data_IF_211799657275
#
_entry.id   IF_211799657275
#
_cell.length_a   1.000
_cell.length_b   1.000
_cell.length_c   1.000
_cell.angle_alpha   90.00
_cell.angle_beta   90.00
_cell.angle_gamma   90.00
#
_symmetry.space_group_name_H-M   'P 1'
#
loop_
_entity.id
_entity.type
_entity.pdbx_description
1 polymer ?
#
# COMPACT_ATOMS: atom_id res chain seq x y z
N UNK A 1 13.10 -12.60 14.88
CA UNK A 1 13.40 -11.69 16.04
C UNK A 1 12.17 -11.27 16.60
N UNK A 2 11.00 -11.43 17.53
CA UNK A 2 10.44 -10.94 17.97
C UNK A 2 10.64 -9.47 18.71
N UNK A 3 10.25 -8.32 17.57
CA UNK A 3 10.52 -6.93 18.54
C UNK A 3 9.08 -7.22 19.41
N UNK A 4 8.85 -7.34 20.51
CA UNK A 4 8.17 -6.99 21.42
C UNK A 4 7.16 -5.42 21.27
N UNK A 5 7.06 -4.67 20.46
CA UNK A 5 6.79 -3.49 20.29
C UNK A 5 5.03 -3.72 19.77
N UNK A 6 4.30 -3.43 20.31
CA UNK A 6 2.71 -3.03 19.97
C UNK A 6 2.72 -2.54 18.57
N UNK A 7 1.57 -3.68 18.00
CA UNK A 7 1.28 -2.81 16.73
C UNK A 7 0.69 -1.53 16.60
N UNK A 8 0.15 -0.77 15.69
CA UNK A 8 -0.49 0.37 15.52
C UNK A 8 -1.87 0.02 15.68
N UNK A 9 -2.90 -0.56 15.40
CA UNK A 9 -4.09 -1.14 15.80
C UNK A 9 -4.15 -0.42 17.74
N UNK A 10 -3.16 -1.76 18.73
CA UNK A 10 -3.31 -1.30 19.87
C UNK A 10 -2.72 -0.25 20.25
N UNK A 11 -1.27 1.06 19.82
CA UNK A 11 -1.00 2.01 19.88
C UNK A 11 -2.08 2.75 19.92
N UNK A 12 -3.32 2.72 18.95
CA UNK A 12 -4.64 3.91 19.16
C UNK A 12 -5.93 3.08 19.60
N UNK A 13 -5.24 1.86 20.77
CA UNK A 13 -6.51 1.60 21.70
C UNK A 13 -7.41 0.95 20.64
N UNK A 14 -7.04 0.38 19.43
CA UNK A 14 -8.25 -0.24 18.21
C UNK A 14 -8.71 -1.51 19.07
N UNK A 15 -10.24 -1.90 19.50
CA UNK A 15 -10.60 -2.91 19.55
C UNK A 15 -11.96 -3.23 19.35
N UNK A 16 -12.05 -4.31 18.51
CA UNK A 16 -13.37 -5.13 17.97
C UNK A 16 -14.47 -4.94 18.57
N UNK A 17 -14.56 -4.84 20.40
CA UNK A 17 -15.33 -4.41 21.10
C UNK A 17 -15.93 -3.09 21.32
N UNK A 18 -15.01 -2.23 20.51
CA UNK A 18 -15.42 -0.62 20.55
C UNK A 18 -17.15 -0.34 20.20
N UNK A 19 -17.40 0.84 20.03
CA UNK A 19 -18.94 0.95 19.11
C UNK A 19 -18.26 0.91 17.94
N UNK A 20 -19.00 0.75 16.59
CA UNK A 20 -18.19 1.32 15.31
C UNK A 20 -18.10 2.21 14.82
N UNK A 21 -18.59 3.32 15.65
CA UNK A 21 -18.50 5.00 15.34
C UNK A 21 -16.94 5.10 15.75
N UNK A 22 -16.51 4.76 16.87
CA UNK A 22 -15.36 4.97 17.25
C UNK A 22 -14.25 4.04 16.78
N UNK A 23 -14.31 2.76 16.10
CA UNK A 23 -13.45 2.50 15.66
C UNK A 23 -12.99 2.64 14.24
N UNK A 24 -14.67 3.80 13.69
CA UNK A 24 -13.88 4.70 12.34
C UNK A 24 -13.14 5.84 12.76
N UNK A 25 -13.21 6.21 13.54
CA UNK A 25 -12.66 7.26 14.12
C UNK A 25 -11.21 6.57 14.05
N UNK A 26 -10.62 6.02 14.94
CA UNK A 26 -9.51 5.42 15.56
C UNK A 26 -8.42 4.62 13.96
N UNK A 27 -9.59 4.15 13.36
CA UNK A 27 -8.95 4.28 11.94
C UNK A 27 -9.05 4.74 11.00
N UNK A 28 -9.37 6.05 10.90
CA UNK A 28 -8.94 7.13 10.47
C UNK A 28 -7.31 7.73 10.86
N UNK A 29 -7.76 7.75 12.29
CA UNK A 29 -6.38 8.45 12.87
C UNK A 29 -5.26 7.62 12.55
N UNK A 30 -5.77 6.36 12.72
CA UNK A 30 -3.89 5.01 12.63
C UNK A 30 -3.69 5.45 10.67
N UNK A 31 -4.81 5.58 10.13
CA UNK A 31 -4.81 6.04 8.59
C UNK A 31 -3.68 7.28 8.41
N UNK A 32 -4.25 8.44 9.20
CA UNK A 32 -3.69 9.75 8.95
C UNK A 32 -1.63 9.52 9.50
N UNK A 33 -1.49 8.67 10.60
CA UNK A 33 -0.14 8.10 11.15
C UNK A 33 0.38 7.66 10.06
N UNK A 34 -0.35 6.43 9.31
CA UNK A 34 -0.15 5.87 8.62
C UNK A 34 0.99 6.83 7.11
N UNK A 35 -0.09 7.72 6.50
CA UNK A 35 0.26 8.33 5.59
C UNK A 35 1.26 9.32 6.29
N UNK A 36 1.70 9.88 7.44
CA UNK A 36 3.03 10.38 7.84
C UNK A 36 4.14 9.96 8.19
N UNK A 37 4.47 8.20 8.13
CA UNK A 37 5.66 7.94 8.09
C UNK A 37 6.46 7.87 7.26
N UNK A 38 7.29 8.32 7.01
CA UNK A 38 8.55 8.46 5.96
C UNK A 38 8.72 7.17 5.14
N UNK A 39 8.47 6.22 5.50
CA UNK A 39 8.56 4.60 4.41
C UNK A 39 7.46 4.53 3.64
N UNK A 40 6.11 5.53 4.48
CA UNK A 40 5.10 4.53 3.50
C UNK A 40 4.63 4.69 2.10
N UNK A 41 5.56 5.50 1.31
CA UNK A 41 5.45 5.30 0.06
C UNK A 41 6.28 4.21 -0.60
N UNK A 42 7.51 3.91 0.23
CA UNK A 42 7.96 2.54 0.08
C UNK A 42 7.59 1.52 0.00
N UNK A 43 6.26 1.46 1.03
CA UNK A 43 5.88 0.39 1.92
C UNK A 43 4.85 0.25 0.78
N UNK A 44 3.98 0.89 0.04
CA UNK A 44 2.97 0.92 -0.89
C UNK A 44 3.70 0.49 -2.22
N UNK A 45 4.54 0.82 -2.62
CA UNK A 45 5.61 -0.09 -4.13
C UNK A 45 6.01 -1.38 -3.37
N UNK A 46 6.51 -1.85 -2.38
CA UNK A 46 6.84 -3.12 -1.86
C UNK A 46 5.65 -4.10 -1.85
N UNK A 47 4.40 -3.30 -1.22
CA UNK A 47 2.92 -4.33 -0.96
C UNK A 47 2.85 -4.40 -2.65
N UNK A 48 2.79 -3.67 -3.41
CA UNK A 48 2.29 -3.79 -5.09
C UNK A 48 3.02 -4.63 -5.81
N UNK A 49 4.27 -4.93 -5.51
CA UNK A 49 5.42 -5.43 -6.56
C UNK A 49 5.18 -6.92 -5.80
N UNK A 50 5.48 -7.32 -5.00
CA UNK A 50 5.12 -8.59 -4.09
C UNK A 50 2.95 -8.84 -4.00
N UNK A 51 2.37 -8.14 -4.36
CA UNK A 51 0.84 -8.74 -4.47
C UNK A 51 0.51 -8.62 -2.97
N UNK A 52 1.17 -7.70 -1.93
CA UNK A 52 0.22 -8.28 -0.26
C UNK A 52 -1.17 -7.36 -0.60
N UNK A 53 -2.02 -7.90 -0.32
CA UNK A 53 -3.03 -7.41 -0.73
C UNK A 53 -3.83 -7.36 1.53
N UNK A 54 -2.97 -8.20 2.35
CA UNK A 54 -3.71 -8.16 3.59
C UNK A 54 -2.91 -6.85 4.51
N UNK A 55 -1.92 -6.05 4.29
CA UNK A 55 -1.75 -5.43 5.01
C UNK A 55 -3.01 -4.36 5.56
N UNK A 56 -2.60 -4.51 7.17
CA UNK A 56 -3.49 -3.74 7.67
C UNK A 56 -2.90 -2.85 8.86
N UNK A 57 -3.50 -1.84 9.96
CA UNK A 57 -2.81 -1.51 10.92
C UNK A 57 -2.30 -2.53 11.87
N UNK A 58 -2.74 -3.63 11.99
CA UNK A 58 -2.33 -5.08 13.25
C UNK A 58 -0.65 -5.43 12.36
N UNK A 59 -0.62 -5.05 11.18
CA UNK A 59 0.93 -5.41 10.35
C UNK A 59 1.51 -4.30 10.51
N UNK A 60 1.41 -3.50 11.35
CA UNK A 60 2.56 -2.66 11.59
C UNK A 60 2.82 -1.95 13.07
N UNK A 61 4.12 -2.51 13.23
CA UNK A 61 4.96 -2.11 14.38
C UNK A 61 5.54 -0.57 14.34
N UNK A 62 4.74 -0.05 15.16
CA UNK A 62 5.38 1.67 15.71
C UNK A 62 6.00 1.54 17.35
N UNK A 63 6.81 2.07 17.41
CA UNK A 63 7.32 2.31 18.88
C UNK A 63 7.24 4.38 19.12
N UNK A 64 7.11 4.60 18.29
CA UNK A 64 6.62 5.92 18.35
C UNK A 64 7.95 6.95 17.35
N UNK A 65 8.79 6.49 17.08
CA UNK A 65 9.76 7.18 16.28
C UNK A 65 9.52 6.56 14.35
N UNK A 66 9.90 4.86 14.58
CA UNK A 66 10.37 4.19 13.37
C UNK A 66 8.79 3.00 13.30
N UNK A 67 8.61 3.55 12.39
CA UNK A 67 7.76 2.08 11.66
C UNK A 67 7.94 0.92 11.04
N UNK A 68 7.92 -0.21 11.55
CA UNK A 68 7.95 -1.54 11.12
C UNK A 68 6.67 -2.33 10.27
N UNK A 69 7.16 -2.77 9.27
CA UNK A 69 6.17 -3.93 8.39
C UNK A 69 6.50 -5.18 8.63
N UNK A 70 5.46 -6.11 8.72
CA UNK A 70 5.79 -7.37 8.92
C UNK A 70 4.18 -7.89 8.53
N UNK A 71 4.91 -9.24 8.87
CA UNK A 71 3.26 -10.43 8.54
C UNK A 71 3.48 -10.33 6.79
N UNK A 72 4.18 -10.53 6.16
CA UNK A 72 4.00 -10.74 4.31
C UNK A 72 3.38 -11.77 4.57
N UNK A 73 3.02 -12.58 4.97
CA UNK A 73 2.27 -13.98 4.91
C UNK A 73 1.09 -14.22 3.21
N UNK A 74 0.36 -13.09 3.46
CA UNK A 74 -0.79 -13.22 2.43
C UNK A 74 -0.38 -12.50 1.13
N UNK A 75 1.00 -12.14 0.86
CA UNK A 75 2.15 -11.93 0.05
C UNK A 75 1.86 -12.77 -0.96
N UNK A 76 2.28 -12.62 -2.85
CA UNK A 76 2.37 -13.02 -3.71
C UNK A 76 0.66 -13.39 -4.17
N UNK A 77 0.06 -12.62 -3.94
CA UNK A 77 -1.23 -12.51 -4.80
C UNK A 77 -1.94 -13.96 -4.27
N UNK A 78 -2.08 -14.08 -2.78
CA UNK A 78 -2.82 -15.27 -2.38
C UNK A 78 -4.56 -14.84 -2.69
N UNK A 79 -5.05 -15.95 -3.53
CA UNK A 79 -6.64 -16.14 -3.78
C UNK A 79 -7.91 -15.28 -2.93
N UNK A 80 -8.95 -14.65 -3.22
CA UNK A 80 -9.66 -14.65 -1.97
C UNK A 80 -9.33 -13.14 -1.56
N UNK A 81 -8.54 -12.61 -1.60
CA UNK A 81 -8.29 -10.75 -1.18
C UNK A 81 -8.94 -9.96 -2.79
N UNK A 82 -9.75 -8.88 -1.87
CA UNK A 82 -9.81 -7.61 -3.27
C UNK A 82 -8.29 -7.29 -3.81
N UNK A 83 -8.61 -6.74 -4.96
CA UNK A 83 -7.31 -6.30 -6.15
C UNK A 83 -7.16 -5.05 -5.24
N UNK A 84 -6.90 -4.68 -3.90
CA UNK A 84 -6.16 -3.30 -3.66
C UNK A 84 -5.08 -3.28 -2.75
N UNK A 85 -4.26 -2.28 -2.88
CA UNK A 85 -3.13 -1.85 -2.15
C UNK A 85 -3.92 -1.23 -0.35
N UNK A 86 -3.95 -2.14 0.17
CA UNK A 86 -4.40 -1.42 1.48
C UNK A 86 -3.63 -0.18 2.05
N UNK A 87 -2.71 0.02 1.64
CA UNK A 87 -1.89 0.95 2.57
C UNK A 87 -2.29 2.27 1.59
N UNK A 88 -2.82 2.34 0.08
CA UNK A 88 -2.88 3.84 -0.53
C UNK A 88 -4.30 3.24 0.09
N UNK A 89 -5.18 2.92 0.14
CA UNK A 89 -6.35 2.87 0.52
C UNK A 89 -6.43 3.67 2.18
N UNK A 90 -5.34 3.25 2.94
CA UNK A 90 -5.13 3.62 4.47
C UNK A 90 -5.18 5.39 4.20
N UNK A 91 -3.98 5.83 3.14
CA UNK A 91 -3.42 7.03 2.80
C UNK A 91 -4.96 7.80 2.52
N UNK A 92 -5.40 7.64 1.29
CA UNK A 92 -6.62 8.04 0.88
C UNK A 92 -8.08 8.30 1.72
N UNK A 93 -7.98 7.51 2.42
CA UNK A 93 -8.96 7.87 3.68
C UNK A 93 -8.34 8.28 4.66
N UNK A 94 -7.38 8.73 4.88
CA UNK A 94 -6.55 10.00 6.03
C UNK A 94 -7.16 11.20 6.04
N UNK A 95 -8.01 11.48 4.61
CA UNK A 95 -7.89 12.97 4.34
C UNK A 95 -7.02 14.14 4.01
N UNK A 96 -6.15 13.10 4.61
CA UNK A 96 -4.35 14.27 4.05
C UNK A 96 -4.35 14.24 2.35
N UNK A 97 -3.83 15.11 1.64
CA UNK A 97 -3.29 15.56 0.22
C UNK A 97 -2.19 14.47 0.07
N UNK A 98 -2.90 13.31 -0.27
CA UNK A 98 -1.67 11.98 -1.11
C UNK A 98 -1.05 12.17 -2.26
N UNK A 99 -1.18 13.48 -2.88
CA UNK A 99 -0.32 13.77 -4.32
C UNK A 99 1.47 13.47 -4.06
N UNK A 100 1.83 13.65 -3.02
CA UNK A 100 3.24 13.86 -2.53
C UNK A 100 3.68 12.53 -2.35
N UNK A 101 3.13 11.81 -1.43
CA UNK A 101 2.83 9.90 -0.92
C UNK A 101 2.84 9.19 -2.42
N UNK A 102 2.15 9.84 -3.09
CA UNK A 102 1.74 8.83 -4.90
C UNK A 102 2.56 9.40 -5.41
N UNK A 103 3.38 10.55 -5.64
CA UNK A 103 4.64 10.77 -6.42
C UNK A 103 6.09 9.91 -5.73
N UNK A 104 6.19 9.71 -4.46
CA UNK A 104 6.92 9.41 -3.80
C UNK A 104 7.25 8.07 -3.89
N UNK A 105 5.41 7.09 -3.79
CA UNK A 105 5.49 5.78 -4.35
C UNK A 105 6.21 5.56 -5.96
N UNK A 106 5.30 6.10 -6.37
CA UNK A 106 5.44 5.71 -8.16
C UNK A 106 7.07 6.20 -8.32
N UNK A 107 8.03 7.12 -7.69
CA UNK A 107 9.47 7.41 -8.17
C UNK A 107 10.00 6.22 -7.44
N UNK A 108 10.02 5.70 -6.18
CA UNK A 108 10.36 4.55 -5.87
C UNK A 108 10.01 3.41 -6.63
N UNK A 109 8.95 2.75 -7.49
CA UNK A 109 8.65 1.67 -7.93
C UNK A 109 9.79 1.92 -9.33
N UNK A 110 9.97 3.24 -9.63
CA UNK A 110 10.55 3.19 -11.18
C UNK A 110 12.14 2.62 -10.52
N UNK A 111 12.20 2.81 -9.38
CA UNK A 111 14.01 2.20 -8.79
C UNK A 111 14.21 1.17 -8.34
N UNK A 112 13.24 0.51 -7.89
CA UNK A 112 13.03 -1.21 -7.98
C UNK A 112 13.32 -2.21 -9.28
N UNK A 113 14.80 -2.01 -8.93
CA UNK A 113 14.99 -2.72 -10.00
C UNK A 113 15.21 -4.28 -9.73
N UNK A 114 15.21 -5.11 -11.02
CA UNK A 114 15.60 -6.72 -10.98
C UNK A 114 16.61 -6.92 -9.79
N UNK A 115 17.52 -6.55 -9.92
CA UNK A 115 18.70 -6.86 -9.48
C UNK A 115 18.41 -6.99 -7.36
N UNK A 116 17.74 -6.18 -6.59
CA UNK A 116 17.05 -6.49 -5.58
C UNK A 116 16.69 -8.10 -5.65
N UNK A 117 15.83 -8.61 -6.47
CA UNK A 117 15.32 -9.55 -6.41
C UNK A 117 15.83 -11.12 -6.33
N UNK A 118 17.42 -10.40 -7.54
CA UNK A 118 18.48 -11.73 -7.65
C UNK A 118 19.05 -11.77 -6.88
N UNK A 119 19.47 -10.61 -5.82
CA UNK A 119 20.25 -10.94 -4.58
C UNK A 119 19.60 -11.94 -3.34
N UNK A 120 17.75 -11.28 -3.19
CA UNK A 120 16.97 -11.70 -2.44
C UNK A 120 17.06 -13.64 -2.44
N UNK A 121 16.69 -13.78 -3.87
CA UNK A 121 16.93 -15.32 -4.26
C UNK A 121 17.90 -15.81 -4.42
N UNK A 122 19.41 -15.37 -4.50
CA UNK A 122 20.58 -15.65 -4.03
C UNK A 122 21.14 -16.19 -2.89
N UNK A 123 20.61 -15.02 -1.92
CA UNK A 123 20.07 -15.09 -0.40
C UNK A 123 19.60 -16.52 -0.17
N UNK A 124 18.48 -17.02 -0.64
CA UNK A 124 17.85 -17.80 -0.27
C UNK A 124 18.49 -19.30 -0.63
N UNK A 125 19.47 -19.07 -1.21
CA UNK A 125 20.61 -20.44 -1.38
C UNK A 125 19.39 -21.52 -2.21
N UNK A 126 19.59 -22.85 -1.33
CA UNK A 126 19.00 -24.13 -2.02
C UNK A 126 17.17 -24.49 -1.81
N UNK A 127 16.59 -23.07 -1.22
CA UNK A 127 15.50 -23.37 -1.25
C UNK A 127 14.85 -22.24 -2.52
N UNK A 128 13.84 -23.40 -3.10
CA UNK A 128 13.44 -22.75 -4.20
C UNK A 128 12.68 -22.28 -4.96
N UNK A 129 13.10 -20.96 -4.63
CA UNK A 129 12.55 -19.46 -4.56
C UNK A 129 12.32 -19.00 -5.99
N UNK A 130 12.66 -19.45 -6.98
CA UNK A 130 12.98 -19.03 -8.48
C UNK A 130 11.38 -18.67 -8.81
N UNK A 131 9.78 -19.67 -8.44
CA UNK A 131 9.11 -19.30 -9.21
C UNK A 131 8.27 -18.16 -8.32
N UNK A 132 8.88 -17.59 -7.10
CA UNK A 132 8.67 -16.26 -5.93
C UNK A 132 9.51 -15.12 -7.15
N UNK A 133 10.63 -15.29 -6.89
CA UNK A 133 11.63 -14.57 -7.69
C UNK A 133 10.92 -13.93 -8.86
N UNK A 134 10.44 -15.01 -9.94
CA UNK A 134 9.98 -14.84 -11.26
C UNK A 134 9.04 -13.62 -11.48
N UNK A 135 7.67 -14.29 -10.09
CA UNK A 135 6.61 -13.63 -10.31
C UNK A 135 6.91 -12.32 -9.56
N UNK A 136 7.63 -11.78 -8.75
CA UNK A 136 7.95 -10.50 -8.70
C UNK A 136 8.31 -9.57 -9.51
N UNK A 137 9.48 -10.25 -10.56
CA UNK A 137 10.43 -9.36 -11.42
C UNK A 137 9.03 -9.39 -12.74
N UNK A 138 8.21 -10.13 -12.93
CA UNK A 138 7.14 -10.03 -13.82
C UNK A 138 6.42 -8.85 -13.74
N UNK A 139 6.01 -8.32 -12.25
CA UNK A 139 5.89 -7.58 -12.07
C UNK A 139 6.37 -5.93 -11.33
N UNK A 140 6.92 -6.12 -11.59
CA UNK A 140 8.28 -4.68 -11.66
C UNK A 140 8.26 -3.67 -13.17
N UNK A 141 7.93 -4.20 -14.38
CA UNK A 141 7.80 -3.71 -14.87
C UNK A 141 6.77 -2.44 -15.48
N UNK A 142 5.63 -3.30 -15.20
CA UNK A 142 4.23 -2.40 -15.20
C UNK A 142 4.30 -1.83 -13.32
N UNK A 143 4.54 -1.66 -12.42
CA UNK A 143 4.99 -1.22 -11.22
C UNK A 143 4.27 0.00 -10.96
N UNK A 144 4.76 0.94 -11.62
CA UNK A 144 4.66 2.59 -11.52
C UNK A 144 3.26 2.53 -11.42
N UNK A 145 2.96 2.08 -12.98
CA UNK A 145 1.42 2.48 -13.53
C UNK A 145 0.46 1.85 -12.67
N UNK A 146 1.01 0.43 -12.02
CA UNK A 146 -0.22 -0.03 -11.29
C UNK A 146 -0.17 0.71 -9.77
N UNK A 147 0.81 1.16 -9.05
CA UNK A 147 0.99 1.77 -7.95
C UNK A 147 -0.17 3.47 -8.27
N UNK A 148 0.54 3.98 -9.41
CA UNK A 148 -0.32 5.11 -9.52
C UNK A 148 -1.84 4.73 -9.69
N UNK A 149 -1.92 3.69 -10.10
CA UNK A 149 -3.89 3.53 -10.39
C UNK A 149 -4.36 3.07 -8.85
N UNK A 150 -3.69 2.99 -7.75
CA UNK A 150 -4.30 2.62 -6.71
C UNK A 150 -4.80 4.39 -5.64
N UNK A 151 -4.17 5.20 -6.35
CA UNK A 151 -4.53 6.49 -5.54
C UNK A 151 -5.81 6.93 -6.60
N UNK A 152 -6.80 7.88 -5.96
CA UNK A 152 -7.76 8.74 -6.75
C UNK A 152 -7.17 9.20 -8.58
N UNK A 153 -7.95 9.15 -8.99
CA UNK A 153 -7.44 9.59 -10.91
C UNK A 153 -8.08 10.94 -10.37
N UNK A 154 -7.42 12.04 -11.71
CA UNK A 154 -8.29 12.95 -11.84
C UNK A 154 -9.21 12.80 -12.48
N UNK A 155 -10.49 13.90 -12.26
CA UNK A 155 -11.67 13.56 -12.49
C UNK A 155 -11.39 13.90 -14.27
N UNK A 156 -11.17 13.77 -15.44
CA UNK A 156 -10.79 14.18 -16.53
C UNK A 156 -11.99 15.06 -17.02
N UNK A 157 -11.37 16.23 -16.91
CA UNK A 157 -12.21 17.45 -17.45
C UNK A 157 -12.50 17.66 -18.76
N UNK A 158 -12.54 16.90 -19.95
CA UNK A 158 -13.13 16.54 -20.88
C UNK A 158 -13.97 15.82 -21.36
N UNK A 159 -14.75 14.94 -20.27
CA UNK A 159 -15.62 14.27 -20.34
C UNK A 159 -17.02 14.73 -20.18
N UNK A 160 -17.17 16.34 -19.53
CA UNK A 160 -18.57 17.19 -19.48
C UNK A 160 -18.74 18.37 -20.88
N UNK A 161 -17.39 18.36 -21.76
CA UNK A 161 -17.49 19.34 -22.52
C UNK A 161 -18.77 19.23 -23.94
N UNK A 162 -19.10 17.84 -24.11
CA UNK A 162 -19.87 17.30 -25.57
C UNK A 162 -21.53 16.72 -25.02
N UNK A 163 -21.94 17.82 -24.33
CA UNK A 163 -23.46 17.45 -24.10
C UNK A 163 -24.59 18.57 -24.22
N UNK A 164 -24.20 19.64 -24.24
CA UNK A 164 -25.49 20.33 -24.81
C UNK A 164 -24.98 21.54 -25.79
N UNK A 165 -24.56 21.41 -26.79
CA UNK A 165 -25.19 22.13 -28.24
C UNK A 165 -26.07 21.82 -29.46
N UNK A 166 -27.35 21.53 -28.78
CA UNK A 166 -27.62 21.52 -30.19
C UNK A 166 -29.52 21.96 -29.49
N UNK A 167 -30.32 22.54 -30.21
CA UNK A 167 -31.85 22.71 -30.18
C UNK A 167 -32.22 23.80 -29.73
N UNK A 168 -32.20 25.36 -30.48
CA UNK A 168 -32.98 25.88 -30.42
C UNK A 168 -34.60 24.97 -31.31
N UNK A 169 -35.49 25.60 -30.03
CA UNK A 169 -36.73 25.18 -31.12
C UNK A 169 -37.68 25.53 -30.19
#
# INVERSE_FOLDING_TARGET
MDVGYPSLKQRICWSPALPPQVRAVLERSGAKLVAGFPDTPRAISADEAIANRDRNLGNILWDGQTATWIDHERALGREGLPDVNKLAALVTMSGIDDRDIQRAAVGISLTLGEQAIREAEASCGDLNVSGFAQQVADRLGPLATRVLQRFPQPHDLFTEGDGTAGGLQ
#
